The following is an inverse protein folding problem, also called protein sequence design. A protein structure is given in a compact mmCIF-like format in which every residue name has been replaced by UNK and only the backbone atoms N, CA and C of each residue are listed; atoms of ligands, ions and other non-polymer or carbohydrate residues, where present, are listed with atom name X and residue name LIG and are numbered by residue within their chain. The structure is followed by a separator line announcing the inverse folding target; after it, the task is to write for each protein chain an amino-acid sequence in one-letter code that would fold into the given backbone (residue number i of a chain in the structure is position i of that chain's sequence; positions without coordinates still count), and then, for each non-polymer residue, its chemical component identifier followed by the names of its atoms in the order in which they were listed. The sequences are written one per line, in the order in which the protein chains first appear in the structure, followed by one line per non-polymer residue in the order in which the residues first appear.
data_IF_523179524277
#
_entry.id   IF_523179524277
#
_cell.length_a   1.000
_cell.length_b   1.000
_cell.length_c   1.000
_cell.angle_alpha   90.00
_cell.angle_beta   90.00
_cell.angle_gamma   90.00
#
_symmetry.space_group_name_H-M   'P 1'
#
loop_
_entity.id
_entity.type
_entity.pdbx_description
1 polymer ?
#
# COMPACT_ATOMS: atom_id res chain seq x y z
N UNK A 1 -1.35 70.13 -39.79
CA UNK A 1 -0.09 69.59 -39.33
C UNK A 1 0.22 69.69 -37.61
N UNK A 2 -0.61 68.55 -36.76
CA UNK A 2 -0.39 68.18 -35.25
C UNK A 2 0.95 67.32 -35.04
N UNK A 3 1.93 68.53 -34.46
CA UNK A 3 3.17 67.78 -34.03
C UNK A 3 2.78 66.90 -32.95
N UNK A 4 2.90 65.46 -33.76
CA UNK A 4 3.24 64.06 -32.82
C UNK A 4 4.39 64.02 -31.96
N UNK A 5 4.37 64.55 -30.73
CA UNK A 5 5.44 64.42 -29.55
C UNK A 5 6.15 63.59 -30.10
N UNK A 6 7.62 62.60 -29.94
CA UNK A 6 8.15 61.34 -29.82
C UNK A 6 8.19 60.99 -28.40
N UNK A 7 7.27 61.77 -27.54
CA UNK A 7 7.42 60.69 -25.95
C UNK A 7 6.07 59.92 -26.45
N UNK A 8 4.98 59.66 -26.98
CA UNK A 8 3.93 59.15 -26.81
C UNK A 8 4.64 57.86 -26.96
N UNK A 9 5.24 57.68 -28.03
CA UNK A 9 6.14 55.98 -28.37
C UNK A 9 6.34 55.17 -27.82
N UNK A 10 6.88 55.81 -26.40
CA UNK A 10 7.61 54.83 -25.18
C UNK A 10 6.78 54.22 -24.19
N UNK A 11 5.36 54.32 -24.18
CA UNK A 11 4.73 53.65 -23.03
C UNK A 11 3.91 52.29 -23.79
N UNK A 12 5.37 51.84 -23.62
CA UNK A 12 5.07 49.71 -23.88
C UNK A 12 4.21 49.79 -23.03
N UNK A 13 3.10 49.12 -23.80
CA UNK A 13 1.60 48.37 -23.57
C UNK A 13 1.65 47.59 -22.46
N UNK A 14 1.28 47.88 -21.06
CA UNK A 14 1.35 47.20 -19.95
C UNK A 14 1.23 45.48 -20.29
N UNK A 15 1.73 44.54 -19.60
CA UNK A 15 1.53 43.48 -19.27
C UNK A 15 0.02 42.78 -18.99
N UNK A 16 -0.48 42.13 -20.69
CA UNK A 16 -1.78 42.12 -20.67
C UNK A 16 -2.44 41.39 -19.62
N UNK A 17 -3.93 42.07 -19.53
CA UNK A 17 -4.62 41.45 -18.11
C UNK A 17 -4.52 40.19 -17.86
N UNK A 18 -5.28 39.80 -18.85
CA UNK A 18 -5.12 38.19 -19.27
C UNK A 18 -4.25 37.12 -19.14
N UNK A 19 -3.15 37.84 -19.21
CA UNK A 19 -1.73 36.76 -19.54
C UNK A 19 -1.59 36.70 -18.20
N UNK A 20 -1.70 37.95 -16.98
CA UNK A 20 -1.38 38.25 -15.33
C UNK A 20 -2.23 37.66 -15.04
N UNK A 21 -3.24 36.95 -14.90
CA UNK A 21 -4.65 36.51 -14.47
C UNK A 21 -4.66 35.05 -14.76
N UNK A 22 -4.03 34.49 -15.76
CA UNK A 22 -3.77 33.00 -16.34
C UNK A 22 -2.68 32.99 -15.20
N UNK A 23 -1.51 33.51 -15.44
CA UNK A 23 0.00 33.50 -14.44
C UNK A 23 -0.35 33.55 -13.15
N UNK A 24 -1.41 34.16 -12.50
CA UNK A 24 -2.05 34.20 -11.02
C UNK A 24 -2.40 33.23 -10.99
N UNK A 25 -3.21 32.02 -11.95
CA UNK A 25 -4.01 30.81 -11.67
C UNK A 25 -2.67 30.07 -11.26
N UNK A 26 -1.82 29.49 -12.38
CA UNK A 26 -0.98 29.14 -12.79
C UNK A 26 -0.14 28.74 -11.26
N UNK A 27 0.29 30.23 -10.62
CA UNK A 27 1.40 29.98 -9.68
C UNK A 27 0.12 29.15 -8.58
N UNK A 28 -0.98 29.76 -8.47
CA UNK A 28 -2.14 29.62 -6.86
C UNK A 28 -2.18 28.24 -7.38
N UNK A 29 -2.24 27.30 -8.17
CA UNK A 29 -2.43 26.00 -8.72
C UNK A 29 -0.70 25.39 -8.38
N UNK A 30 0.17 25.45 -9.08
CA UNK A 30 1.39 25.14 -8.25
C UNK A 30 1.59 25.29 -6.68
N UNK A 31 1.49 26.09 -6.23
CA UNK A 31 1.17 26.41 -4.45
C UNK A 31 0.24 25.51 -4.28
N UNK A 32 -0.44 25.31 -4.22
CA UNK A 32 -1.83 24.41 -3.94
C UNK A 32 -1.25 22.83 -4.56
N UNK A 33 -0.80 22.37 -5.15
CA UNK A 33 -0.29 21.09 -5.66
C UNK A 33 1.46 21.32 -5.07
N UNK A 34 1.99 21.88 -4.37
CA UNK A 34 3.36 22.27 -3.65
C UNK A 34 2.86 22.31 -2.42
N UNK A 35 1.87 23.04 -1.96
CA UNK A 35 0.95 22.36 -0.43
C UNK A 35 0.57 21.42 0.17
N UNK A 36 0.15 20.20 -1.28
CA UNK A 36 -0.24 19.06 -1.23
C UNK A 36 0.81 18.45 -0.87
N UNK A 37 2.02 18.55 -1.72
CA UNK A 37 3.50 17.98 -1.57
C UNK A 37 3.85 18.49 -0.29
N UNK A 38 3.53 19.15 0.41
CA UNK A 38 4.57 19.78 1.62
C UNK A 38 3.60 19.00 3.17
N UNK A 39 2.39 18.77 2.30
CA UNK A 39 1.26 18.66 4.13
C UNK A 39 2.05 17.37 4.49
N UNK A 40 2.23 17.20 5.04
CA UNK A 40 2.58 15.52 6.07
C UNK A 40 1.59 15.17 5.82
N UNK A 41 0.51 15.63 6.57
CA UNK A 41 -1.04 14.99 6.64
C UNK A 41 -1.73 14.46 5.43
N UNK A 42 -1.49 15.43 4.18
CA UNK A 42 -1.73 15.07 2.55
C UNK A 42 -1.35 13.59 2.22
N UNK A 43 0.32 13.52 2.29
CA UNK A 43 1.01 12.01 2.10
C UNK A 43 0.54 11.28 3.00
N UNK A 44 0.91 11.74 4.25
CA UNK A 44 0.78 9.97 5.22
C UNK A 44 -1.34 9.44 4.94
N UNK A 45 -1.75 10.41 4.51
CA UNK A 45 -2.96 9.94 4.28
C UNK A 45 -3.12 8.89 3.25
N UNK A 46 -2.34 9.38 1.85
CA UNK A 46 -2.34 8.83 0.97
C UNK A 46 -1.63 7.34 0.95
N UNK A 47 -0.51 7.34 2.00
CA UNK A 47 0.36 5.78 2.19
C UNK A 47 -0.56 5.53 2.97
N UNK A 48 -1.47 5.55 4.03
CA UNK A 48 -2.27 4.85 4.85
C UNK A 48 -3.34 4.14 3.53
N UNK A 49 -3.92 4.79 2.71
CA UNK A 49 -4.78 4.13 2.12
C UNK A 49 -4.27 3.34 1.53
N UNK A 50 -2.80 3.54 0.72
CA UNK A 50 -1.83 2.57 -0.55
C UNK A 50 -1.74 1.65 0.46
N UNK A 51 -1.09 1.49 1.61
CA UNK A 51 -0.94 0.33 2.36
C UNK A 51 -2.61 -0.76 2.60
N UNK A 52 -3.73 -0.19 2.99
CA UNK A 52 -4.65 -0.88 2.81
C UNK A 52 -5.10 -1.17 1.87
N UNK A 53 -4.70 -0.63 0.17
CA UNK A 53 -5.17 -1.28 -0.89
C UNK A 53 -3.89 -2.69 -0.78
N UNK A 54 -2.47 -2.71 -0.74
CA UNK A 54 -1.65 -3.56 -0.40
C UNK A 54 -1.64 -4.22 -0.11
N UNK A 55 -3.02 -4.65 1.20
CA UNK A 55 -3.44 -5.45 2.37
C UNK A 55 -4.65 -6.18 1.27
N UNK A 56 -5.38 -5.72 1.32
CA UNK A 56 -6.45 -6.05 0.13
C UNK A 56 -5.94 -6.63 -0.85
N UNK A 57 -4.92 -6.36 -1.45
CA UNK A 57 -4.56 -7.00 -3.13
C UNK A 57 -3.95 -8.32 -2.64
N UNK A 58 -3.19 -8.66 -1.23
CA UNK A 58 -2.91 -9.45 -0.39
C UNK A 58 -3.68 -10.80 -0.15
N UNK A 59 -4.51 -10.19 0.08
CA UNK A 59 -5.64 -11.16 0.95
C UNK A 59 -6.21 -11.51 -0.59
N UNK A 60 -6.77 -11.11 -1.33
CA UNK A 60 -7.49 -11.22 -2.86
C UNK A 60 -6.28 -12.40 -2.98
N UNK A 61 -5.27 -12.22 -3.56
CA UNK A 61 -4.53 -13.51 -3.95
C UNK A 61 -4.03 -14.75 -3.40
N UNK A 62 -3.66 -14.19 -2.00
CA UNK A 62 -3.48 -14.93 -1.34
C UNK A 62 -4.48 -16.10 -0.31
N UNK A 63 -6.07 -15.93 -1.01
CA UNK A 63 -7.57 -16.34 -0.53
C UNK A 63 -6.88 -17.83 -1.05
N UNK A 64 -6.81 -18.13 -2.19
CA UNK A 64 -6.99 -19.55 -2.67
C UNK A 64 -5.98 -20.24 -2.09
N UNK A 65 -4.68 -19.82 -1.62
CA UNK A 65 -3.66 -20.68 -0.50
C UNK A 65 -4.02 -20.97 0.66
N UNK A 66 -5.17 -19.76 0.65
CA UNK A 66 -5.50 -20.00 2.42
C UNK A 66 -6.58 -20.77 2.97
N UNK A 67 -7.71 -21.02 1.72
CA UNK A 67 -8.27 -22.63 1.48
C UNK A 67 -8.00 -23.67 1.28
N UNK A 68 -6.74 -24.09 0.03
CA UNK A 68 -6.12 -25.04 0.09
C UNK A 68 -5.66 -25.55 1.51
N UNK A 69 -4.70 -24.20 2.02
CA UNK A 69 -4.17 -25.01 3.95
C UNK A 69 -5.17 -25.46 4.66
N UNK A 70 -6.59 -24.43 4.69
CA UNK A 70 -7.63 -24.54 5.75
C UNK A 70 -8.40 -26.59 5.22
N UNK A 71 -8.08 -26.33 3.98
CA UNK A 71 -8.97 -28.03 3.73
C UNK A 71 -7.80 -29.18 3.71
N UNK A 72 -6.34 -28.84 3.34
CA UNK A 72 -5.35 -29.60 3.65
C UNK A 72 -5.34 -29.88 5.41
N UNK A 73 -5.19 -29.02 6.28
CA UNK A 73 -4.91 -29.41 7.30
C UNK A 73 -6.24 -30.03 8.15
N UNK A 74 -7.58 -30.00 8.01
CA UNK A 74 -9.12 -30.62 8.19
C UNK A 74 -9.29 -31.71 7.68
N UNK A 75 -8.02 -32.18 6.48
CA UNK A 75 -8.20 -33.16 6.05
C UNK A 75 -7.46 -34.21 6.74
N UNK A 76 -6.15 -33.51 7.21
CA UNK A 76 -4.91 -34.17 8.45
C UNK A 76 -5.88 -34.63 9.40
N UNK A 77 -6.59 -33.43 10.18
CA UNK A 77 -6.94 -33.51 11.12
C UNK A 77 -8.15 -34.64 11.36
N UNK A 78 -8.71 -34.82 10.64
CA UNK A 78 -9.24 -36.32 10.54
C UNK A 78 -8.60 -37.37 10.71
N UNK A 79 -7.12 -37.33 11.05
CA UNK A 79 -6.18 -38.44 11.53
C UNK A 79 -6.28 -39.06 12.44
N UNK A 80 -6.42 -38.00 13.69
CA UNK A 80 -7.04 -37.72 15.05
C UNK A 80 -8.20 -37.55 15.34
N UNK A 81 -8.77 -36.71 14.87
CA UNK A 81 -9.80 -35.98 15.23
C UNK A 81 -11.61 -36.94 14.45
N UNK A 82 -12.75 -37.18 14.97
CA UNK A 82 -14.12 -37.21 14.29
C UNK A 82 -14.03 -36.15 13.70
N UNK A 83 -14.49 -36.22 12.20
CA UNK A 83 -15.17 -35.28 11.57
C UNK A 83 -16.31 -34.54 11.80
N UNK A 84 -17.01 -34.98 12.64
CA UNK A 84 -18.07 -34.04 13.58
C UNK A 84 -17.52 -32.96 14.17
N UNK A 85 -16.33 -33.13 14.73
CA UNK A 85 -15.61 -31.79 15.67
C UNK A 85 -14.90 -31.14 14.41
N UNK A 86 -14.17 -31.56 13.33
CA UNK A 86 -13.21 -30.87 12.40
C UNK A 86 -14.11 -30.29 11.59
N UNK A 87 -15.45 -30.61 11.47
CA UNK A 87 -16.28 -29.79 10.16
C UNK A 87 -16.92 -28.36 10.82
N UNK A 88 -17.13 -27.96 12.03
CA UNK A 88 -17.56 -26.88 12.05
C UNK A 88 -16.29 -25.56 12.98
N UNK A 89 -15.37 -26.76 13.06
CA UNK A 89 -14.09 -25.95 13.02
C UNK A 89 -13.19 -25.11 11.67
N UNK A 90 -13.17 -26.21 10.60
CA UNK A 90 -13.03 -25.63 9.31
C UNK A 90 -14.18 -24.58 8.72
N UNK A 91 -15.52 -24.81 9.23
CA UNK A 91 -16.64 -23.86 8.59
C UNK A 91 -16.21 -22.66 8.73
N UNK A 92 -15.91 -22.47 10.48
CA UNK A 92 -15.44 -20.99 10.98
C UNK A 92 -13.94 -20.42 10.48
N UNK A 93 -13.35 -20.94 10.26
CA UNK A 93 -11.87 -20.78 9.16
C UNK A 93 -12.49 -20.31 7.85
N UNK A 94 -13.45 -21.06 7.18
CA UNK A 94 -13.95 -20.47 5.57
C UNK A 94 -14.62 -19.45 6.16
N UNK A 95 -15.72 -19.29 6.72
CA UNK A 95 -16.43 -17.93 7.15
C UNK A 95 -15.54 -16.92 7.40
N UNK A 96 -14.33 -16.96 8.22
CA UNK A 96 -13.74 -15.51 8.38
C UNK A 96 -12.91 -15.61 7.39
N UNK A 97 -11.93 -16.40 6.01
CA UNK A 97 -11.35 -16.33 5.07
C UNK A 97 -12.07 -15.36 4.53
N UNK A 98 -13.49 -16.15 3.69
CA UNK A 98 -14.94 -15.32 3.67
C UNK A 98 -14.92 -13.98 3.77
N UNK A 99 -15.10 -13.67 5.05
CA UNK A 99 -15.38 -12.15 5.62
C UNK A 99 -14.23 -11.24 5.02
N UNK A 100 -13.08 -11.85 4.93
CA UNK A 100 -12.03 -10.82 4.77
C UNK A 100 -12.00 -10.31 3.63
N UNK A 101 -12.07 -11.37 2.52
CA UNK A 101 -12.28 -11.70 0.82
C UNK A 101 -13.10 -10.59 0.65
N UNK A 102 -14.44 -10.70 1.36
CA UNK A 102 -15.55 -9.73 1.08
C UNK A 102 -15.30 -7.92 1.38
N UNK A 103 -14.75 -7.98 2.28
CA UNK A 103 -14.45 -7.02 3.06
C UNK A 103 -13.52 -6.40 2.17
N UNK A 104 -12.30 -6.82 2.02
CA UNK A 104 -11.28 -6.33 0.47
C UNK A 104 -11.54 -6.26 -0.72
N UNK A 105 -12.70 -7.07 -0.99
CA UNK A 105 -13.19 -7.03 -2.15
C UNK A 105 -14.00 -5.43 -2.23
N UNK A 106 -14.71 -4.91 -1.02
CA UNK A 106 -15.76 -4.35 -1.06
C UNK A 106 -14.71 -3.13 -0.84
N UNK A 107 -13.30 -2.91 -0.38
CA UNK A 107 -12.56 -1.87 -0.27
C UNK A 107 -11.99 -1.61 -2.15
N UNK A 108 -11.73 -2.58 -2.35
CA UNK A 108 -10.92 -1.96 -3.72
C UNK A 108 -12.00 -1.58 -5.03
N UNK A 109 -13.09 -2.06 -4.70
CA UNK A 109 -14.69 -1.53 -5.56
C UNK A 109 -14.65 0.23 -5.42
N UNK A 110 -14.15 0.70 -3.91
CA UNK A 110 -14.23 2.35 -3.46
C UNK A 110 -13.63 2.92 -4.62
N UNK A 111 -13.65 4.25 -5.06
CA UNK A 111 -13.38 5.47 -5.49
C UNK A 111 -12.51 6.06 -4.52
N UNK A 112 -11.15 6.39 -4.94
CA UNK A 112 -10.39 6.61 -4.19
C UNK A 112 -10.42 8.13 -3.39
N UNK A 113 -11.48 8.70 -3.94
CA UNK A 113 -11.89 10.19 -3.38
C UNK A 113 -13.15 10.54 -2.11
N UNK A 114 -13.82 9.34 -1.96
CA UNK A 114 -14.37 9.25 -0.95
C UNK A 114 -14.23 8.18 0.82
N UNK A 115 -13.41 7.80 0.41
CA UNK A 115 -12.76 6.71 1.62
C UNK A 115 -12.49 7.18 3.05
N UNK A 116 -13.07 7.07 3.91
CA UNK A 116 -12.33 6.70 5.44
C UNK A 116 -11.72 6.23 5.84
N UNK A 117 -10.42 5.96 5.85
CA UNK A 117 -9.11 4.79 6.53
C UNK A 117 -9.21 4.74 7.51
N UNK A 118 -9.62 5.09 8.48
CA UNK A 118 -10.04 5.10 10.00
C UNK A 118 -10.87 3.50 10.11
N UNK A 119 -12.06 3.42 10.18
CA UNK A 119 -13.05 2.53 9.71
C UNK A 119 -12.45 1.21 8.93
N UNK A 120 -11.77 1.41 7.95
CA UNK A 120 -11.58 0.04 7.40
C UNK A 120 -10.14 -0.55 7.72
N UNK A 121 -8.98 0.66 8.16
CA UNK A 121 -8.46 -0.14 9.23
C UNK A 121 -8.88 -1.07 10.81
N UNK A 122 -9.37 -0.56 11.25
CA UNK A 122 -9.90 -1.25 12.34
C UNK A 122 -10.84 -2.47 11.68
N UNK A 123 -11.52 -2.45 10.37
CA UNK A 123 -12.53 -3.73 9.92
C UNK A 123 -11.47 -4.81 9.23
N UNK A 124 -10.28 -4.32 9.04
CA UNK A 124 -9.65 -4.93 8.47
C UNK A 124 -8.66 -6.11 10.24
N UNK A 125 -7.96 -4.85 10.66
CA UNK A 125 -7.68 -5.69 11.98
C UNK A 125 -8.53 -6.79 12.86
N UNK A 126 -10.11 -6.26 12.94
CA UNK A 126 -11.03 -6.98 13.52
C UNK A 126 -11.25 -8.35 12.33
N UNK A 127 -11.12 -8.20 11.42
CA UNK A 127 -11.58 -9.24 10.59
C UNK A 127 -10.39 -10.67 10.49
N UNK A 128 -9.00 -9.75 10.67
CA UNK A 128 -7.70 -10.68 10.96
C UNK A 128 -7.95 -11.00 12.36
N UNK A 129 -8.65 -10.25 13.25
CA UNK A 129 -8.48 -11.31 15.06
C UNK A 129 -9.65 -12.26 14.57
N UNK A 130 -10.64 -12.08 14.02
CA UNK A 130 -11.45 -13.25 13.92
C UNK A 130 -10.82 -14.23 13.00
N UNK A 131 -10.10 -14.18 12.13
CA UNK A 131 -9.15 -15.08 11.45
C UNK A 131 -8.49 -16.13 12.54
N UNK A 132 -7.75 -15.20 13.07
CA UNK A 132 -6.91 -16.05 14.16
C UNK A 132 -7.75 -16.47 15.08
N UNK A 133 -8.61 -15.77 15.48
CA UNK A 133 -9.15 -16.36 16.60
C UNK A 133 -9.65 -18.02 16.04
N UNK A 134 -10.19 -17.68 14.54
CA UNK A 134 -10.69 -19.36 14.00
C UNK A 134 -9.64 -20.34 14.22
N UNK A 135 -8.45 -20.13 13.73
CA UNK A 135 -7.14 -20.88 13.85
C UNK A 135 -7.11 -21.06 14.99
N UNK A 136 -6.81 -20.27 16.35
CA UNK A 136 -6.62 -20.34 17.29
C UNK A 136 -7.77 -21.91 17.99
N UNK A 137 -9.28 -21.59 17.55
CA UNK A 137 -9.91 -22.47 17.58
C UNK A 137 -9.60 -24.04 17.85
N UNK A 138 -8.45 -24.24 16.98
CA UNK A 138 -8.10 -25.58 16.77
C UNK A 138 -7.24 -26.39 17.90
N UNK A 139 -6.96 -25.61 18.72
CA UNK A 139 -6.28 -26.08 19.99
C UNK A 139 -7.12 -26.49 20.72
N UNK A 140 -8.95 -26.16 21.11
CA UNK A 140 -9.75 -26.57 21.68
C UNK A 140 -10.40 -28.27 20.80
N UNK A 141 -10.22 -28.03 19.64
CA UNK A 141 -10.49 -29.49 18.66
C UNK A 141 -9.92 -30.46 19.43
N UNK A 142 -8.54 -30.52 19.71
CA UNK A 142 -7.41 -30.39 19.87
C UNK A 142 -6.67 -31.44 21.32
N UNK A 143 -7.84 -30.68 22.21
CA UNK A 143 -7.38 -30.48 23.47
C UNK A 143 -7.08 -31.37 24.36
N UNK A 144 -7.95 -32.62 23.88
CA UNK A 144 -8.30 -33.77 24.43
C UNK A 144 -7.69 -34.82 23.72
N UNK A 145 -6.78 -34.93 23.14
CA UNK A 145 -5.91 -35.42 22.15
C UNK A 145 -4.21 -35.86 22.55
N UNK A 146 -4.39 -36.93 22.85
CA UNK A 146 -3.33 -37.61 23.35
C UNK A 146 -2.43 -38.84 22.40
N UNK A 147 -2.48 -38.02 21.05
CA UNK A 147 -2.13 -38.93 19.88
C UNK A 147 -0.33 -38.87 19.74
N UNK A 148 -0.14 -39.69 19.09
CA UNK A 148 1.39 -39.30 18.69
C UNK A 148 1.56 -38.12 17.49
N UNK A 149 2.32 -37.16 17.67
CA UNK A 149 2.50 -36.26 16.86
C UNK A 149 1.53 -35.03 16.31
N UNK A 150 0.27 -35.09 17.41
CA UNK A 150 -1.14 -34.34 17.56
C UNK A 150 -0.12 -33.39 17.72
N UNK A 151 -0.04 -32.96 19.11
CA UNK A 151 0.83 -31.37 19.30
C UNK A 151 1.75 -30.83 18.79
N UNK A 152 2.53 -31.94 17.93
CA UNK A 152 3.86 -31.02 16.64
C UNK A 152 2.80 -30.67 15.15
N UNK A 153 1.78 -31.26 15.47
CA UNK A 153 0.96 -31.06 13.89
C UNK A 153 0.24 -29.55 14.10
N UNK A 154 -0.70 -29.71 14.96
CA UNK A 154 -1.28 -28.27 15.93
C UNK A 154 -0.63 -26.70 16.29
N UNK A 155 0.81 -26.99 16.20
CA UNK A 155 1.49 -26.06 16.98
C UNK A 155 2.62 -25.80 15.38
N UNK A 156 2.70 -26.82 14.66
CA UNK A 156 3.13 -26.08 13.40
C UNK A 156 2.24 -25.41 12.57
N UNK A 157 1.10 -25.99 12.19
CA UNK A 157 0.02 -25.23 11.86
C UNK A 157 -0.34 -24.12 12.02
N UNK A 158 0.06 -23.58 12.82
CA UNK A 158 -0.50 -22.48 14.01
C UNK A 158 1.10 -21.97 13.46
N UNK A 159 2.23 -22.35 13.88
CA UNK A 159 3.27 -21.52 13.01
C UNK A 159 3.16 -21.12 11.61
N UNK A 160 2.77 -21.75 11.16
CA UNK A 160 2.70 -22.17 9.53
C UNK A 160 1.24 -20.15 8.99
N UNK A 161 0.49 -20.73 9.66
CA UNK A 161 -0.68 -19.56 10.05
C UNK A 161 -0.62 -18.62 10.17
N UNK A 162 0.49 -18.23 11.15
CA UNK A 162 0.96 -17.19 11.85
C UNK A 162 2.13 -16.47 10.77
N UNK A 163 2.77 -16.89 10.12
CA UNK A 163 3.74 -17.02 8.99
C UNK A 163 3.36 -16.09 7.85
N UNK A 164 2.12 -17.00 7.14
CA UNK A 164 1.38 -16.01 6.15
C UNK A 164 0.09 -15.00 6.62
N UNK A 165 -0.23 -15.62 7.93
CA UNK A 165 -0.71 -13.75 8.66
C UNK A 165 0.34 -12.53 8.13
N UNK A 166 1.29 -12.92 8.73
CA UNK A 166 2.84 -11.57 8.86
C UNK A 166 2.63 -11.49 6.90
N UNK A 167 2.85 -12.32 6.29
CA UNK A 167 2.97 -12.34 4.94
C UNK A 167 1.75 -12.06 4.22
N UNK A 168 0.31 -11.70 4.90
CA UNK A 168 -0.64 -11.10 3.58
C UNK A 168 -0.45 -9.62 4.65
N UNK A 169 -0.82 -9.40 6.12
CA UNK A 169 -1.41 -8.42 6.82
C UNK A 169 -0.01 -7.32 7.38
N UNK A 170 1.18 -7.82 7.19
CA UNK A 170 2.17 -6.74 7.54
C UNK A 170 2.30 -5.01 6.87
N UNK A 171 1.05 -4.73 5.77
CA UNK A 171 1.09 -3.45 5.19
C UNK A 171 0.12 -2.62 6.67
N UNK A 172 -0.17 -3.66 7.07
CA UNK A 172 -0.99 -2.83 8.77
C UNK A 172 -0.66 -3.32 9.98
N UNK A 173 0.09 -3.08 10.81
CA UNK A 173 1.13 -3.72 11.74
C UNK A 173 -0.15 -3.86 12.90
N UNK A 174 -1.16 -3.28 12.81
CA UNK A 174 -2.71 -3.40 13.80
C UNK A 174 -3.22 -4.84 13.39
N UNK A 175 -3.05 -4.99 12.21
CA UNK A 175 -4.22 -6.42 11.71
C UNK A 175 -3.21 -7.50 12.17
N UNK A 176 -1.75 -7.43 11.86
CA UNK A 176 -0.71 -8.83 12.15
C UNK A 176 -0.84 -9.11 13.80
N UNK A 177 -1.18 -7.97 14.28
CA UNK A 177 -0.61 -8.15 15.90
C UNK A 177 -2.39 -8.69 16.53
N UNK A 178 -3.30 -8.39 15.78
CA UNK A 178 -4.79 -8.89 15.82
C UNK A 178 -5.31 -10.16 15.52
N UNK A 179 -3.70 -10.90 14.08
CA UNK A 179 -4.54 -11.85 13.75
C UNK A 179 -3.49 -12.89 14.74
N UNK A 180 -2.14 -12.43 15.10
CA UNK A 180 -1.11 -13.57 16.01
C UNK A 180 -1.02 -13.64 17.19
N UNK A 181 -1.93 -12.81 18.26
CA UNK A 181 -2.23 -12.58 19.31
C UNK A 181 -3.17 -13.79 19.69
N UNK A 182 -4.08 -13.91 19.50
CA UNK A 182 -4.84 -15.14 19.46
C UNK A 182 -4.71 -16.34 19.41
N UNK A 183 -3.45 -16.54 18.46
CA UNK A 183 -2.56 -18.17 18.14
C UNK A 183 -1.98 -17.80 19.72
N UNK A 184 -0.59 -16.57 19.53
CA UNK A 184 0.05 -16.13 20.60
C UNK A 184 -0.76 -17.43 22.23
N UNK A 185 -1.82 -16.90 22.43
CA UNK A 185 -2.67 -16.80 23.74
C UNK A 185 -3.24 -18.63 23.55
N UNK A 186 -3.24 -19.04 22.85
CA UNK A 186 -4.07 -20.29 22.04
C UNK A 186 -2.68 -21.42 22.77
N UNK A 187 -1.62 -21.00 22.21
CA UNK A 187 -0.40 -21.95 22.23
C UNK A 187 -0.08 -21.66 23.84
N UNK A 188 0.44 -20.55 24.30
CA UNK A 188 0.16 -20.70 25.91
C UNK A 188 -0.61 -21.09 26.42
N UNK A 189 -2.00 -21.20 26.69
CA UNK A 189 -3.25 -22.02 27.22
C UNK A 189 -2.74 -23.38 27.05
N UNK A 190 -2.60 -23.84 25.85
CA UNK A 190 -2.25 -25.53 25.13
C UNK A 190 -1.19 -26.26 26.37
N UNK A 191 -0.36 -25.26 26.35
CA UNK A 191 0.54 -26.12 27.30
C UNK A 191 1.21 -25.81 28.72
N UNK A 192 -0.26 -25.10 28.83
CA UNK A 192 0.13 -24.41 30.65
C UNK A 192 0.40 -25.80 31.25
N UNK A 193 1.01 -25.98 32.24
CA UNK A 193 0.87 -27.09 33.26
C UNK A 193 1.23 -28.06 32.37
N UNK A 194 1.80 -28.34 31.34
CA UNK A 194 2.48 -29.59 30.74
C UNK A 194 4.07 -29.85 30.86
N UNK A 195 4.70 -30.66 31.97
CA UNK A 195 5.74 -30.37 32.14
C UNK A 195 6.35 -31.18 31.76
N UNK A 196 6.43 -31.98 30.50
CA UNK A 196 7.02 -33.32 30.08
C UNK A 196 7.99 -32.29 28.93
N UNK A 197 9.06 -32.91 28.61
CA UNK A 197 10.35 -32.62 27.87
C UNK A 197 9.73 -32.01 26.34
N UNK A 198 8.80 -32.95 25.70
CA UNK A 198 8.53 -33.18 24.25
C UNK A 198 7.43 -31.82 23.81
N UNK A 199 6.53 -31.12 25.62
CA UNK A 199 5.72 -29.98 25.02
C UNK A 199 6.62 -29.15 25.53
N UNK A 200 7.41 -28.84 26.66
CA UNK A 200 8.76 -27.92 26.90
C UNK A 200 9.01 -27.17 25.77
N UNK A 201 9.52 -28.14 25.02
CA UNK A 201 10.44 -27.97 23.57
C UNK A 201 9.78 -27.45 22.52
N UNK A 202 8.57 -28.19 22.36
CA UNK A 202 7.44 -27.34 21.19
C UNK A 202 7.23 -25.73 21.57
N UNK A 203 6.78 -25.51 23.04
CA UNK A 203 6.52 -24.41 23.49
C UNK A 203 7.21 -23.46 23.35
N UNK A 204 8.75 -23.44 23.75
CA UNK A 204 9.98 -22.81 23.80
C UNK A 204 9.78 -22.48 22.30
N UNK A 205 10.27 -23.19 21.72
CA UNK A 205 10.30 -23.16 19.66
C UNK A 205 9.12 -22.40 19.27
N UNK A 206 8.05 -22.71 19.79
CA UNK A 206 6.30 -21.55 19.02
C UNK A 206 6.75 -20.49 19.83
N UNK A 207 7.40 -20.27 21.03
CA UNK A 207 7.58 -18.90 21.93
C UNK A 207 8.28 -18.03 20.88
N UNK A 208 9.57 -18.85 20.62
CA UNK A 208 10.51 -17.92 19.61
C UNK A 208 10.16 -18.03 18.54
N UNK A 209 9.20 -18.77 17.78
CA UNK A 209 8.99 -18.62 16.32
C UNK A 209 7.76 -17.14 16.50
N UNK A 210 6.87 -17.13 17.50
CA UNK A 210 5.72 -16.07 17.46
C UNK A 210 6.83 -14.56 17.79
N UNK A 211 7.70 -14.37 18.45
CA UNK A 211 8.69 -13.34 18.57
C UNK A 211 9.22 -13.06 17.49
N UNK A 212 9.98 -14.00 16.99
CA UNK A 212 10.10 -13.83 15.75
C UNK A 212 9.26 -12.85 14.34
N UNK A 213 8.36 -13.91 14.31
CA UNK A 213 7.32 -13.28 13.47
C UNK A 213 6.28 -11.90 13.52
N UNK A 214 6.41 -11.54 15.14
CA UNK A 214 6.55 -10.01 15.71
C UNK A 214 7.28 -9.05 14.81
N UNK A 215 8.92 -9.61 15.23
CA UNK A 215 9.85 -9.03 14.35
C UNK A 215 10.15 -8.56 12.95
N UNK A 216 9.72 -9.86 12.09
CA UNK A 216 9.53 -10.01 10.75
C UNK A 216 8.58 -9.20 9.95
N UNK A 217 7.04 -9.20 11.03
CA UNK A 217 6.11 -7.98 10.84
C UNK A 217 6.45 -6.66 10.38
N UNK A 218 7.01 -6.11 11.64
CA UNK A 218 7.74 -4.92 11.41
C UNK A 218 8.35 -4.42 10.31
N UNK A 219 9.90 -5.26 10.12
CA UNK A 219 10.86 -5.06 8.88
C UNK A 219 9.92 -5.35 7.31
N UNK A 220 8.95 -6.19 7.21
CA UNK A 220 7.79 -5.80 6.18
C UNK A 220 7.13 -5.02 6.46
N UNK A 221 6.62 -4.33 7.27
CA UNK A 221 5.84 -2.93 7.44
C UNK A 221 6.52 -1.84 6.72
N UNK A 222 8.13 -1.37 7.51
CA UNK A 222 9.31 -0.32 7.28
C UNK A 222 9.22 -0.52 5.82
N UNK A 223 9.61 -2.21 5.10
CA UNK A 223 9.58 -2.50 3.57
C UNK A 223 8.58 -2.03 2.52
N UNK A 224 7.52 -2.17 3.23
CA UNK A 224 6.00 -1.59 2.33
C UNK A 224 5.95 -0.37 2.28
N UNK A 225 6.53 0.75 3.54
CA UNK A 225 6.52 2.17 3.34
C UNK A 225 7.17 2.37 2.68
N UNK A 226 8.42 2.06 3.04
CA UNK A 226 9.90 2.53 2.01
C UNK A 226 9.97 2.32 0.64
N UNK A 227 8.73 0.95 0.16
CA UNK A 227 8.67 0.82 -1.28
C UNK A 227 7.60 1.60 -2.08
N UNK A 228 6.79 2.25 -1.13
CA UNK A 228 5.44 3.06 -1.45
C UNK A 228 5.88 4.54 -1.50
N UNK A 229 7.07 4.98 -0.59
CA UNK A 229 7.89 6.44 -0.49
C UNK A 229 8.73 6.62 -2.21
N UNK A 230 10.01 5.29 -1.91
CA UNK A 230 10.66 5.14 -3.26
C UNK A 230 9.91 5.37 -4.78
N UNK A 231 8.16 4.85 -4.82
CA UNK A 231 7.96 5.22 -5.62
C UNK A 231 7.19 6.53 -6.04
N UNK A 232 6.93 7.08 -4.83
CA UNK A 232 6.28 8.30 -5.44
C UNK A 232 7.01 9.71 -5.36
N UNK A 233 8.49 9.32 -4.70
CA UNK A 233 9.30 9.85 -5.03
C UNK A 233 10.32 9.93 -6.31
N UNK A 234 10.00 8.84 -7.03
CA UNK A 234 10.80 8.04 -8.79
C UNK A 234 9.16 8.98 -9.59
N UNK A 235 7.97 9.24 -9.15
CA UNK A 235 7.14 9.72 -9.66
C UNK A 235 7.23 10.86 -10.01
N UNK A 236 7.40 12.00 -8.73
CA UNK A 236 7.82 12.86 -8.72
C UNK A 236 9.20 13.55 -9.62
N UNK A 237 9.82 13.18 -9.67
CA UNK A 237 11.29 13.37 -10.44
C UNK A 237 10.82 13.16 -11.88
N UNK A 238 10.12 11.93 -12.53
CA UNK A 238 9.54 11.93 -13.50
C UNK A 238 8.90 13.19 -13.71
N UNK A 239 8.09 13.75 -13.19
CA UNK A 239 6.88 15.17 -13.62
C UNK A 239 7.82 16.24 -13.73
N UNK A 240 8.86 16.44 -12.72
CA UNK A 240 9.90 17.49 -12.69
C UNK A 240 10.73 17.48 -14.04
N UNK A 241 11.19 16.06 -14.61
CA UNK A 241 11.94 15.90 -15.45
C UNK A 241 11.84 15.92 -16.62
N UNK A 242 10.00 15.69 -17.24
CA UNK A 242 9.11 16.02 -18.07
C UNK A 242 9.07 17.74 -18.45
N UNK A 243 8.79 18.64 -16.87
CA UNK A 243 8.68 19.84 -17.16
C UNK A 243 9.72 20.42 -17.39
N UNK A 244 10.62 19.93 -16.95
CA UNK A 244 12.45 20.93 -17.35
C UNK A 244 12.68 20.12 -19.07
N UNK A 245 12.30 18.83 -19.48
CA UNK A 245 12.02 18.63 -21.06
C UNK A 245 11.35 19.71 -21.81
N UNK A 246 10.48 19.84 -21.36
CA UNK A 246 9.14 20.70 -22.29
C UNK A 246 9.14 22.17 -22.30
N UNK A 247 10.39 22.62 -21.08
CA UNK A 247 10.72 23.94 -21.37
C UNK A 247 12.11 24.23 -22.34
N UNK A 248 13.14 23.09 -22.35
CA UNK A 248 13.77 23.46 -23.05
C UNK A 248 13.74 22.93 -24.78
N UNK A 249 12.38 22.24 -24.96
CA UNK A 249 11.66 22.34 -25.95
C UNK A 249 11.32 23.74 -26.69
N UNK A 250 10.10 24.01 -25.56
CA UNK A 250 10.25 25.48 -26.15
C UNK A 250 11.38 26.82 -25.63
N UNK A 251 12.43 26.39 -25.47
CA UNK A 251 13.65 27.21 -25.48
C UNK A 251 14.29 27.17 -26.59
N UNK A 252 14.16 26.32 -27.44
CA UNK A 252 15.00 25.26 -28.65
C UNK A 252 14.51 25.92 -29.73
N UNK A 253 12.85 25.57 -29.80
CA UNK A 253 11.88 26.05 -30.36
C UNK A 253 11.60 27.69 -30.94
N UNK A 254 11.69 28.37 -29.69
CA UNK A 254 12.26 30.04 -29.55
C UNK A 254 13.56 30.28 -30.50
N UNK A 255 14.60 29.57 -30.40
CA UNK A 255 15.52 30.35 -30.76
C UNK A 255 15.69 29.76 -32.10
N UNK A 256 15.17 28.58 -32.43
CA UNK A 256 14.94 28.29 -34.32
C UNK A 256 14.39 29.56 -34.67
N UNK A 257 13.27 29.71 -34.45
CA UNK A 257 12.57 30.79 -34.78
C UNK A 257 12.77 32.16 -34.79
N UNK A 258 13.59 32.56 -33.67
CA UNK A 258 14.31 33.84 -33.52
C UNK A 258 15.85 33.64 -35.27
N UNK A 259 16.22 32.60 -35.22
CA UNK A 259 17.45 32.41 -36.02
C UNK A 259 16.67 32.06 -37.74
N UNK A 260 15.62 31.41 -37.57
CA UNK A 260 14.70 31.92 -39.14
C UNK A 260 14.62 33.20 -39.54
N UNK A 261 13.29 33.96 -38.56
CA UNK A 261 13.65 35.83 -38.46
C UNK A 261 15.00 36.47 -38.95
N UNK A 262 16.10 36.23 -38.54
CA UNK A 262 17.34 36.87 -38.97
C UNK A 262 17.52 36.64 -39.93
N UNK A 263 17.75 34.85 -40.75
CA UNK A 263 18.17 34.70 -41.91
C UNK A 263 17.10 35.09 -43.07
N UNK A 264 15.84 35.08 -42.83
CA UNK A 264 14.44 36.24 -43.79
C UNK A 264 15.29 37.56 -43.84
N UNK A 265 15.55 37.97 -42.89
CA UNK A 265 15.89 39.42 -42.85
C UNK A 265 17.27 39.73 -43.57
N UNK A 266 18.18 39.15 -43.16
CA UNK A 266 19.21 39.26 -43.96
C UNK A 266 18.54 38.66 -45.66
N UNK A 267 18.57 37.84 -46.04
CA UNK A 267 17.87 37.48 -47.17
C UNK A 267 17.60 38.75 -47.81
N UNK A 268 16.55 39.59 -46.92
CA UNK A 268 15.64 40.44 -47.84
C UNK A 268 16.22 41.87 -47.79
N UNK A 269 17.28 42.42 -46.98
CA UNK A 269 18.08 43.46 -46.69
C UNK A 269 18.85 43.11 -48.01
N UNK A 270 19.38 42.02 -48.28
CA UNK A 270 20.42 41.71 -49.39
C UNK A 270 19.87 41.93 -51.10
N UNK A 271 18.72 41.20 -50.43
CA UNK A 271 17.33 41.50 -51.92
C UNK A 271 17.97 43.11 -52.08
N UNK A 272 17.31 44.10 -51.48
CA UNK A 272 17.39 45.49 -51.70
C UNK A 272 18.48 46.20 -51.84
N UNK A 273 19.93 45.91 -51.12
CA UNK A 273 20.77 46.23 -50.91
C UNK A 273 21.52 46.27 -52.91
N UNK A 274 21.11 44.67 -53.27
CA UNK A 274 21.13 44.58 -55.04
C UNK A 274 20.44 45.21 -56.18
N UNK A 275 19.98 45.68 -56.06
CA UNK A 275 18.33 46.24 -56.62
C UNK A 275 18.56 47.74 -56.57
N UNK A 276 19.51 48.84 -57.85
CA UNK A 276 19.83 49.68 -57.56
C UNK A 276 18.96 50.88 -57.75
#
# INVERSE_FOLDING_TARGET
MAEVTAEQVQRGRGPDPTALARRKLVTREVKSVRERLTSSTGLERAFDNELLRVFAEYRMNGSVGTLILALAVAAAACLWVPIERVTPWVGTVLLATMVIVVLSRRFLAQAAGEISIRPWRRAFALAEGFHGISWAMMLFVFAQVDGPGAKVFVTTTLLIVSALTVMLAASIPMAVYAGIVPIMIGIAAYFWGRTDMDSLTTAVMAAAAQLFFVFLANRLYVSSVSTIAFRAEKDALIAELETANANSDEARRKAEEANLAKSRFLATMSHELRTP
#
